data_IF_230108393901
#
_entry.id   IF_230108393901
#
_cell.length_a   1.000
_cell.length_b   1.000
_cell.length_c   1.000
_cell.angle_alpha   90.00
_cell.angle_beta   90.00
_cell.angle_gamma   90.00
#
_symmetry.space_group_name_H-M   'P 1'
#
loop_
_entity.id
_entity.type
_entity.pdbx_description
1 polymer ?
#
# COMPACT_ATOMS: atom_id res chain seq x y z
N UNK A 1 -4.15 6.01 24.43
CA UNK A 1 -3.83 6.04 23.10
C UNK A 1 -4.27 6.50 22.12
N UNK A 2 -4.03 6.75 21.32
CA UNK A 2 -4.80 6.17 19.85
C UNK A 2 -4.14 5.28 19.02
N UNK A 3 -5.52 3.94 18.86
CA UNK A 3 -4.83 3.14 17.81
C UNK A 3 -5.30 3.19 16.26
N UNK A 4 -4.82 2.82 15.56
CA UNK A 4 -5.10 2.73 14.25
C UNK A 4 -5.57 1.30 13.49
N UNK A 5 -6.74 1.15 12.86
CA UNK A 5 -7.26 -0.64 12.31
C UNK A 5 -6.35 -0.80 11.01
N UNK A 6 -5.08 -0.97 11.35
CA UNK A 6 -4.11 -1.48 10.29
C UNK A 6 -3.45 -3.53 10.69
N UNK A 7 -3.95 -3.92 9.39
CA UNK A 7 -3.88 -5.98 9.50
C UNK A 7 -2.80 -6.12 8.92
N UNK A 8 -1.82 -7.14 8.65
CA UNK A 8 -1.18 -7.78 8.17
C UNK A 8 -1.94 -8.42 6.59
N UNK A 9 -1.86 -8.36 5.39
CA UNK A 9 -2.34 -9.33 4.51
C UNK A 9 -1.24 -9.29 3.56
N UNK A 10 -1.62 -10.89 2.27
CA UNK A 10 -0.66 -10.56 1.65
C UNK A 10 -1.20 -10.60 -0.12
N UNK A 11 -0.81 -9.82 -1.18
CA UNK A 11 -1.70 -9.82 -2.61
C UNK A 11 -1.79 -11.09 -3.03
N UNK A 12 -2.15 -11.62 -4.17
CA UNK A 12 -2.85 -12.66 -5.32
C UNK A 12 -1.44 -12.53 -5.58
N UNK A 13 -0.72 -13.90 -6.44
CA UNK A 13 0.67 -13.99 -7.06
C UNK A 13 0.27 -13.10 -7.93
N UNK A 14 1.29 -12.07 -8.36
CA UNK A 14 1.59 -11.31 -9.73
C UNK A 14 2.31 -12.12 -10.68
N UNK A 15 1.57 -12.12 -11.76
CA UNK A 15 2.51 -12.54 -13.11
C UNK A 15 3.17 -11.57 -13.84
N UNK A 16 3.90 -11.16 -14.29
CA UNK A 16 4.43 -9.69 -14.96
C UNK A 16 4.52 -10.05 -16.49
N UNK A 17 3.44 -9.66 -16.87
CA UNK A 17 3.49 -9.60 -18.33
C UNK A 17 4.38 -8.20 -19.09
N UNK A 18 5.56 -8.56 -20.22
CA UNK A 18 6.30 -8.26 -20.69
C UNK A 18 5.64 -6.64 -21.37
N UNK A 19 4.43 -6.48 -21.44
CA UNK A 19 4.12 -5.42 -22.60
C UNK A 19 3.15 -4.91 -21.41
N UNK A 20 3.25 -4.62 -19.67
CA UNK A 20 2.70 -3.89 -18.89
C UNK A 20 3.93 -3.94 -18.27
N UNK A 21 3.67 -2.09 -17.58
CA UNK A 21 4.55 -1.13 -16.97
C UNK A 21 3.62 -1.02 -14.76
N UNK A 22 2.24 -1.12 -15.43
CA UNK A 22 1.77 -0.78 -14.14
C UNK A 22 1.10 -1.68 -13.88
N UNK A 23 0.99 -2.34 -12.66
CA UNK A 23 0.17 -3.92 -11.91
C UNK A 23 -0.60 -3.50 -11.29
N UNK A 24 -2.01 -3.82 -11.50
CA UNK A 24 -3.16 -3.59 -10.39
C UNK A 24 -2.78 -4.73 -9.30
N UNK A 25 -3.24 -4.01 -7.67
CA UNK A 25 -2.75 -5.34 -6.99
C UNK A 25 -4.08 -5.38 -6.01
N UNK A 26 -3.99 -6.66 -6.22
CA UNK A 26 -5.14 -7.12 -5.67
C UNK A 26 -4.96 -8.14 -4.65
N UNK A 27 -5.93 -7.77 -2.90
CA UNK A 27 -5.31 -8.34 -1.71
C UNK A 27 -6.10 -9.82 -1.56
N UNK A 28 -5.33 -10.77 -1.43
CA UNK A 28 -5.38 -12.11 -1.68
C UNK A 28 -6.86 -12.63 -0.88
N UNK A 29 -8.22 -13.17 -2.24
CA UNK A 29 -8.97 -13.62 -1.31
C UNK A 29 -9.70 -13.21 -0.21
N UNK A 30 -9.80 -11.99 -0.17
CA UNK A 30 -10.68 -11.21 1.12
C UNK A 30 -12.02 -10.85 0.53
N UNK A 31 -12.96 -11.53 0.64
CA UNK A 31 -14.56 -11.41 0.29
C UNK A 31 -15.63 -10.20 0.74
N UNK A 32 -14.51 -9.34 1.83
CA UNK A 32 -15.41 -8.61 2.81
C UNK A 32 -15.72 -7.45 1.79
N UNK A 33 -15.67 -6.57 1.21
CA UNK A 33 -15.80 -5.68 0.31
C UNK A 33 -15.61 -4.43 0.56
N UNK A 34 -14.63 -4.19 1.84
CA UNK A 34 -14.19 -3.18 2.85
C UNK A 34 -12.59 -3.00 3.07
N UNK A 35 -11.99 -4.31 2.62
CA UNK A 35 -10.23 -4.43 2.94
C UNK A 35 -9.67 -2.84 1.78
N UNK A 36 -8.70 -2.33 1.90
CA UNK A 36 -7.92 -1.40 1.44
C UNK A 36 -6.46 -1.60 1.59
N UNK A 37 -5.98 -1.42 0.77
CA UNK A 37 -4.55 -1.60 0.49
C UNK A 37 -3.88 -0.27 1.44
N UNK A 38 -3.04 -0.47 2.45
CA UNK A 38 -3.16 0.80 3.26
C UNK A 38 -1.41 0.92 2.81
N UNK A 39 -0.38 0.07 2.67
CA UNK A 39 0.84 0.15 2.42
C UNK A 39 1.26 -1.28 1.77
N UNK A 40 2.67 -1.11 0.49
CA UNK A 40 2.99 -2.40 0.19
C UNK A 40 4.30 -2.32 1.12
N UNK A 41 4.89 -3.03 1.66
CA UNK A 41 5.59 -3.41 2.95
C UNK A 41 6.99 -4.03 2.53
N UNK A 42 6.32 -5.49 1.74
CA UNK A 42 7.45 -6.02 0.77
C UNK A 42 7.38 -7.06 -0.18
N UNK A 43 8.59 -6.72 -1.57
CA UNK A 43 7.76 -6.93 -2.85
C UNK A 43 9.20 -8.53 -3.47
N UNK A 44 8.62 -9.69 -3.14
CA UNK A 44 9.73 -10.74 -3.75
C UNK A 44 9.68 -11.06 -5.05
N UNK A 45 10.84 -11.63 -5.69
CA UNK A 45 10.34 -12.17 -7.04
C UNK A 45 10.78 -13.50 -7.06
N UNK A 46 10.42 -14.34 -7.76
CA UNK A 46 10.98 -15.41 -7.91
C UNK A 46 10.41 -16.45 -9.23
N UNK A 47 11.98 -16.67 -9.31
CA UNK A 47 12.00 -17.08 -10.55
C UNK A 47 12.62 -18.08 -10.46
N UNK A 48 13.11 -19.11 -11.61
CA UNK A 48 13.65 -20.57 -11.53
C UNK A 48 15.24 -20.49 -11.15
N UNK A 49 16.17 -19.11 -11.43
CA UNK A 49 17.27 -18.79 -11.36
C UNK A 49 17.15 -18.54 -9.61
N UNK A 50 16.03 -18.12 -8.91
CA UNK A 50 16.51 -17.50 -7.53
C UNK A 50 15.19 -16.43 -6.91
N UNK A 51 15.40 -16.24 -6.44
CA UNK A 51 14.33 -15.18 -5.58
C UNK A 51 15.43 -13.69 -5.28
N UNK A 52 14.76 -12.32 -5.33
CA UNK A 52 15.33 -11.16 -5.52
C UNK A 52 14.39 -10.68 -5.17
N UNK A 53 14.83 -9.35 -4.11
CA UNK A 53 13.63 -8.39 -3.37
C UNK A 53 13.70 -6.99 -4.11
N UNK A 54 12.70 -6.35 -3.83
CA UNK A 54 12.48 -4.89 -5.06
C UNK A 54 12.73 -3.88 -3.76
N UNK A 55 13.35 -3.09 -4.02
CA UNK A 55 13.59 -1.97 -2.72
C UNK A 55 12.63 -0.47 -3.19
N UNK A 56 11.71 0.12 -2.35
CA UNK A 56 11.22 1.22 -2.46
C UNK A 56 11.77 2.43 -3.56
N UNK A 57 11.06 2.80 -4.07
CA UNK A 57 12.00 4.14 -4.72
C UNK A 57 12.02 5.25 -3.48
N UNK A 58 11.16 5.34 -2.81
CA UNK A 58 11.19 6.40 -1.23
C UNK A 58 12.54 6.29 -0.20
N UNK A 59 12.97 5.28 -0.66
CA UNK A 59 14.51 4.62 0.34
C UNK A 59 15.80 4.98 0.29
N UNK A 60 15.57 5.49 -1.36
CA UNK A 60 16.83 5.84 -2.15
C UNK A 60 16.65 7.70 -3.18
N UNK A 61 15.60 8.46 -3.01
CA UNK A 61 15.28 9.32 -3.64
C UNK A 61 16.07 10.17 -2.90
N UNK A 62 15.50 10.42 -1.38
CA UNK A 62 16.43 11.68 -0.60
C UNK A 62 17.70 11.58 -0.51
N UNK A 63 18.37 10.64 -0.76
CA UNK A 63 20.23 10.77 -0.72
C UNK A 63 20.72 11.42 -1.67
N UNK A 64 19.98 12.61 -2.42
CA UNK A 64 20.43 13.17 -2.98
C UNK A 64 20.98 12.86 -4.36
N UNK A 65 20.63 12.20 -5.32
CA UNK A 65 21.14 11.67 -6.39
C UNK A 65 19.83 11.01 -7.46
N UNK A 66 19.64 12.28 -8.54
CA UNK A 66 19.47 12.08 -9.64
C UNK A 66 20.73 11.41 -10.97
N UNK A 67 21.19 10.48 -10.04
CA UNK A 67 22.49 9.97 -10.30
C UNK A 67 21.68 8.36 -10.97
N UNK A 68 21.57 8.22 -12.20
CA UNK A 68 20.76 6.89 -12.63
C UNK A 68 22.26 5.88 -12.19
N UNK A 69 23.02 5.86 -11.58
CA UNK A 69 24.29 4.76 -11.01
C UNK A 69 24.16 4.29 -9.89
N UNK A 70 22.64 5.11 -9.34
CA UNK A 70 22.69 5.03 -7.47
C UNK A 70 21.48 4.08 -7.19
N UNK A 71 20.28 4.67 -8.43
CA UNK A 71 19.45 3.28 -8.27
C UNK A 71 19.92 2.03 -8.10
N UNK A 72 19.16 1.66 -7.02
CA UNK A 72 19.07 -0.17 -6.92
C UNK A 72 18.75 -0.66 -7.91
N UNK A 73 19.62 -2.22 -8.63
CA UNK A 73 19.00 -2.98 -9.67
C UNK A 73 17.27 -3.05 -9.61
N UNK A 74 16.74 -3.04 -8.66
CA UNK A 74 15.01 -3.10 -8.29
C UNK A 74 14.50 -2.38 -7.95
N UNK A 75 14.01 -1.57 -8.18
CA UNK A 75 12.84 -1.02 -7.24
C UNK A 75 11.56 -0.65 -7.61
N UNK A 76 10.79 -0.48 -6.62
CA UNK A 76 9.30 0.17 -6.98
C UNK A 76 8.82 1.08 -6.16
N UNK A 77 7.52 1.10 -7.08
CA UNK A 77 6.72 2.29 -6.56
C UNK A 77 5.91 2.25 -6.83
N UNK A 78 4.80 2.70 -5.63
CA UNK A 78 3.55 2.74 -5.68
C UNK A 78 2.16 3.65 -5.99
N UNK A 79 1.24 3.57 -6.70
CA UNK A 79 0.34 4.93 -6.96
C UNK A 79 -1.26 4.65 -6.37
N UNK A 80 -2.01 5.13 -5.86
CA UNK A 80 -3.00 4.77 -5.39
C UNK A 80 -4.16 5.69 -5.78
N UNK A 81 -4.99 4.86 -6.55
CA UNK A 81 -6.25 5.96 -7.25
C UNK A 81 -7.58 5.36 -6.91
N UNK A 82 -8.53 6.36 -6.88
CA UNK A 82 -10.14 5.92 -6.19
C UNK A 82 -10.93 5.10 -7.23
N UNK A 83 -11.02 4.13 -7.08
CA UNK A 83 -11.78 3.38 -8.17
C UNK A 83 -13.51 3.64 -8.10
N UNK A 84 -14.38 2.82 -9.07
CA UNK A 84 -15.85 2.94 -9.30
C UNK A 84 -16.55 2.67 -7.58
N UNK A 85 -16.09 1.46 -7.00
CA UNK A 85 -16.93 1.26 -5.71
C UNK A 85 -16.66 2.63 -4.98
N UNK A 86 -15.54 3.40 -4.53
CA UNK A 86 -15.50 4.02 -4.17
C UNK A 86 -13.94 4.14 -2.86
N UNK A 87 -13.44 2.67 -3.04
CA UNK A 87 -12.52 2.23 -2.71
C UNK A 87 -11.31 3.05 -3.34
N UNK A 88 -9.93 2.90 -2.85
CA UNK A 88 -8.95 2.66 -3.37
C UNK A 88 -8.14 1.39 -4.30
N UNK A 89 -7.90 1.90 -5.21
CA UNK A 89 -7.06 0.29 -6.05
C UNK A 89 -5.44 1.25 -5.84
N UNK A 90 -4.80 0.13 -5.74
CA UNK A 90 -3.74 0.44 -5.93
C UNK A 90 -2.71 -0.54 -7.30
N UNK A 91 -1.86 0.91 -7.96
CA UNK A 91 -0.90 0.02 -8.48
C UNK A 91 0.53 -0.17 -8.55
N UNK A 92 1.26 -0.94 -8.52
CA UNK A 92 2.68 -1.20 -8.50
C UNK A 92 3.42 -1.09 -9.83
N UNK A 93 4.52 -0.69 -9.77
CA UNK A 93 5.03 0.06 -10.92
C UNK A 93 6.34 -0.16 -10.66
N UNK A 94 7.29 -1.02 -11.19
CA UNK A 94 8.70 -1.62 -11.59
C UNK A 94 9.54 -0.87 -12.16
N UNK A 95 11.05 -0.60 -11.75
CA UNK A 95 11.81 -0.27 -12.86
C UNK A 95 13.35 -0.85 -12.11
N UNK A 96 14.39 -0.36 -12.79
CA UNK A 96 15.59 -0.78 -12.46
C UNK A 96 15.97 -1.73 -13.94
N UNK A 97 17.59 -1.38 -13.81
CA UNK A 97 18.33 -2.03 -15.07
C UNK A 97 18.21 -3.75 -15.45
N UNK A 98 18.43 -4.19 -13.99
CA UNK A 98 18.15 -5.67 -13.37
C UNK A 98 16.55 -6.36 -14.17
N UNK A 99 15.44 -5.34 -13.41
CA UNK A 99 14.42 -5.55 -14.00
C UNK A 99 14.11 -5.50 -15.67
N UNK A 100 14.80 -4.04 -16.26
CA UNK A 100 14.38 -3.99 -17.46
C UNK A 100 14.89 -5.42 -18.37
N UNK A 101 15.68 -5.35 -17.90
CA UNK A 101 16.42 -6.86 -18.63
C UNK A 101 16.02 -7.85 -18.47
N UNK A 102 15.04 -8.56 -17.32
CA UNK A 102 14.61 -9.62 -16.79
C UNK A 102 13.31 -9.55 -17.44
N UNK A 103 12.42 -8.34 -17.98
CA UNK A 103 11.13 -8.31 -18.30
C UNK A 103 10.90 -8.84 -19.45
N UNK A 104 12.02 -9.30 -20.18
CA UNK A 104 12.14 -9.95 -21.96
C UNK A 104 11.99 -11.83 -21.12
N UNK A 105 12.47 -11.52 -19.99
CA UNK A 105 12.02 -13.41 -19.78
C UNK A 105 10.76 -13.64 -19.03
N UNK A 106 9.90 -14.65 -19.81
CA UNK A 106 9.13 -15.06 -19.36
C UNK A 106 9.06 -16.12 -18.19
N UNK A 107 8.00 -15.78 -16.80
CA UNK A 107 8.09 -16.76 -16.02
C UNK A 107 8.90 -16.00 -14.59
N UNK A 108 8.51 -14.65 -14.76
CA UNK A 108 8.58 -13.43 -13.07
C UNK A 108 7.24 -13.92 -12.29
N UNK A 109 7.29 -14.25 -11.11
CA UNK A 109 5.99 -13.86 -10.41
C UNK A 109 6.52 -13.37 -9.29
N UNK A 110 5.77 -12.28 -8.45
CA UNK A 110 6.00 -11.73 -7.22
C UNK A 110 5.27 -11.82 -6.08
N UNK A 111 5.49 -12.12 -5.21
CA UNK A 111 4.82 -12.35 -3.48
C UNK A 111 4.61 -10.65 -3.26
N UNK A 112 3.99 -10.39 -2.67
CA UNK A 112 3.87 -9.42 -1.89
C UNK A 112 3.39 -9.26 -0.51
N UNK A 113 3.64 -8.94 0.67
CA UNK A 113 3.36 -8.37 1.99
C UNK A 113 2.74 -7.35 1.95
N UNK A 114 1.93 -7.22 2.46
CA UNK A 114 1.23 -5.58 2.40
C UNK A 114 0.56 -5.17 3.28
N UNK A 115 0.04 -4.04 4.17
CA UNK A 115 -0.37 -3.67 5.23
C UNK A 115 -2.20 -2.81 4.70
N UNK A 116 -2.85 -3.72 5.38
CA UNK A 116 -4.62 -3.84 5.19
C UNK A 116 -5.02 -3.01 6.01
N UNK A 117 -5.75 -1.90 5.72
CA UNK A 117 -6.82 -1.23 6.65
C UNK A 117 -8.59 -1.62 6.18
N UNK A 118 -9.50 -1.49 6.88
CA UNK A 118 -10.86 -1.46 6.41
C UNK A 118 -11.39 -0.13 6.62
N UNK A 119 -11.48 0.19 5.22
CA UNK A 119 -11.98 1.60 4.13
C UNK A 119 -13.35 1.54 4.92
N UNK A 120 -14.56 1.54 3.87
CA UNK A 120 -15.83 1.86 3.79
C UNK A 120 -16.59 0.84 4.80
N UNK A 121 -15.96 0.96 6.04
CA UNK A 121 -16.96 0.41 7.01
C UNK A 121 -18.53 1.06 7.56
N UNK A 122 -19.09 1.13 7.37
CA UNK A 122 -20.49 1.55 7.45
C UNK A 122 -20.30 2.49 9.17
N UNK A 123 -21.10 3.69 8.84
CA UNK A 123 -20.47 4.68 10.95
C UNK A 123 -21.09 3.56 11.81
N UNK A 124 -22.46 2.93 11.33
CA UNK A 124 -23.04 2.57 12.80
C UNK A 124 -22.09 1.33 13.31
N UNK A 125 -21.72 0.39 11.82
CA UNK A 125 -20.91 -0.60 12.72
C UNK A 125 -19.68 -0.64 13.08
N UNK A 126 -18.85 0.49 13.12
CA UNK A 126 -17.99 1.34 14.00
C UNK A 126 -18.39 1.59 15.20
N UNK A 127 -19.57 1.64 15.59
CA UNK A 127 -20.03 2.50 16.95
C UNK A 127 -20.15 1.18 17.71
N UNK A 128 -20.87 0.29 17.33
CA UNK A 128 -20.74 -0.74 18.04
C UNK A 128 -19.66 -1.84 18.90
N UNK A 129 -18.25 -1.81 17.99
CA UNK A 129 -17.33 -2.64 18.18
C UNK A 129 -16.48 -1.81 19.67
N UNK A 130 -17.02 -2.27 20.58
CA UNK A 130 -16.38 -2.40 21.94
C UNK A 130 -14.82 -3.09 21.94
N UNK A 131 -13.76 -2.36 21.82
CA UNK A 131 -12.46 -2.83 22.29
C UNK A 131 -12.33 -3.39 23.64
N UNK A 132 -13.39 -3.51 24.34
CA UNK A 132 -13.55 -3.83 25.94
C UNK A 132 -12.77 -5.25 26.15
N UNK A 133 -12.65 -6.22 25.33
CA UNK A 133 -11.70 -7.62 25.93
C UNK A 133 -10.68 -7.49 26.63
N UNK A 134 -10.54 -8.15 27.37
CA UNK A 134 -8.94 -8.32 27.78
C UNK A 134 -7.83 -8.79 27.24
N UNK A 135 -6.77 -8.31 27.04
CA UNK A 135 -6.01 -8.80 26.12
C UNK A 135 -4.48 -9.60 27.19
N UNK A 136 -4.29 -10.41 26.67
CA UNK A 136 -3.36 -11.10 27.49
C UNK A 136 -2.27 -10.72 26.86
N UNK A 137 -0.97 -9.95 27.42
CA UNK A 137 -0.13 -9.45 26.78
C UNK A 137 0.96 -10.23 27.92
N UNK A 138 2.11 -11.43 27.69
CA UNK A 138 2.33 -11.76 28.73
C UNK A 138 1.99 -12.88 29.90
N UNK A 139 2.00 -12.00 30.86
CA UNK A 139 1.96 -12.59 31.59
C UNK A 139 1.16 -11.83 32.96
N UNK A 140 0.57 -10.51 32.00
CA UNK A 140 -0.54 -9.79 32.65
C UNK A 140 -1.50 -9.39 31.95
N UNK A 141 -2.56 -9.28 32.46
CA UNK A 141 -4.12 -8.87 31.84
C UNK A 141 -4.35 -7.42 31.70
N UNK A 142 -4.14 -6.84 30.53
CA UNK A 142 -4.82 -5.49 30.77
C UNK A 142 -5.67 -5.19 29.73
N UNK A 143 -6.69 -4.62 30.64
CA UNK A 143 -8.09 -4.09 30.39
C UNK A 143 -7.63 -2.60 29.32
N UNK A 144 -8.40 -3.16 27.97
CA UNK A 144 -8.70 -2.10 26.82
C UNK A 144 -9.79 -1.54 27.12
N UNK A 145 -10.07 -0.31 27.15
CA UNK A 145 -11.83 -0.17 26.88
C UNK A 145 -11.89 1.50 25.56
N UNK A 146 -12.84 1.47 25.10
CA UNK A 146 -12.94 2.45 23.63
C UNK A 146 -12.83 3.59 24.36
N UNK A 147 -12.26 4.77 24.67
CA UNK A 147 -12.20 6.12 25.34
C UNK A 147 -13.32 7.11 23.92
N UNK A 148 -13.31 6.77 23.49
CA UNK A 148 -13.84 7.66 22.30
C UNK A 148 -14.44 6.87 21.02
N UNK A 149 -15.85 7.31 20.37
CA UNK A 149 -15.86 6.98 19.29
C UNK A 149 -14.73 6.37 17.61
N UNK A 150 -15.31 5.22 17.18
CA UNK A 150 -14.42 5.39 15.82
C UNK A 150 -14.21 6.55 14.96
N UNK A 151 -13.22 6.88 14.34
CA UNK A 151 -13.30 8.01 13.34
C UNK A 151 -13.22 7.15 12.36
N UNK A 152 -14.05 7.89 11.40
CA UNK A 152 -14.17 7.53 9.76
C UNK A 152 -12.68 7.34 9.32
N UNK A 153 -11.72 7.40 8.12
CA UNK A 153 -11.01 7.20 7.70
C UNK A 153 -11.10 8.16 7.23
N UNK A 154 -9.78 9.15 7.40
CA UNK A 154 -9.41 10.60 6.41
C UNK A 154 -8.81 10.75 5.50
N UNK A 155 -9.74 10.52 4.18
CA UNK A 155 -8.91 10.87 2.71
C UNK A 155 -8.79 11.67 2.62
N UNK A 156 -7.47 12.19 2.09
CA UNK A 156 -7.14 13.93 2.17
C UNK A 156 -8.21 14.05 0.63
N UNK A 157 -8.56 14.80 0.04
CA UNK A 157 -9.44 15.53 -1.15
C UNK A 157 -8.26 16.21 -1.54
N UNK A 158 -7.96 15.82 -2.91
CA UNK A 158 -6.93 16.17 -3.98
C UNK A 158 -8.19 17.78 -4.39
N UNK A 159 -7.46 18.82 -4.32
CA UNK A 159 -7.52 19.77 -4.59
C UNK A 159 -7.15 20.29 -5.46
N UNK A 160 -7.91 20.19 -6.78
CA UNK A 160 -7.33 21.08 -8.31
C UNK A 160 -7.35 22.72 -7.84
N UNK A 161 -6.10 23.59 -7.67
CA UNK A 161 -6.01 24.84 -7.84
C UNK A 161 -5.58 25.42 -8.93
N UNK A 162 -6.70 25.67 -9.95
CA UNK A 162 -6.43 26.60 -11.48
C UNK A 162 -6.25 28.15 -11.07
N UNK A 163 -5.17 28.27 -10.68
CA UNK A 163 -4.76 29.75 -11.29
C UNK A 163 -4.45 29.66 -12.50
N UNK A 164 -4.76 30.94 -13.72
CA UNK A 164 -4.61 30.91 -15.16
C UNK A 164 -3.67 30.30 -15.72
N UNK A 165 -3.17 29.42 -16.37
CA UNK A 165 -2.15 29.07 -16.72
C UNK A 165 -1.24 27.76 -17.02
N UNK A 166 -1.54 27.15 -15.64
CA UNK A 166 -0.84 26.05 -15.12
C UNK A 166 -0.93 25.09 -14.19
N UNK A 167 -1.56 24.38 -14.58
CA UNK A 167 -1.86 23.38 -13.36
C UNK A 167 -0.61 22.74 -12.57
N UNK A 168 -0.47 23.05 -11.49
CA UNK A 168 0.42 22.54 -10.67
C UNK A 168 -0.39 21.24 -9.79
N UNK A 169 0.08 20.39 -9.72
CA UNK A 169 -0.99 19.48 -8.68
C UNK A 169 -0.04 19.27 -7.05
N UNK A 170 -0.58 20.04 -6.21
CA UNK A 170 -0.18 20.77 -4.74
C UNK A 170 -0.91 18.84 -4.19
N UNK A 171 0.21 18.50 -3.65
CA UNK A 171 -0.88 17.50 -2.54
C UNK A 171 -0.44 18.08 -1.24
N UNK A 172 -1.63 18.54 -0.45
CA UNK A 172 -1.68 19.15 0.72
C UNK A 172 -1.68 17.82 1.55
N UNK A 173 -0.45 17.68 2.33
CA UNK A 173 -0.49 15.95 3.24
C UNK A 173 -0.55 17.28 4.94
N UNK A 174 -2.23 17.22 5.30
CA UNK A 174 -2.32 18.10 6.63
C UNK A 174 -1.89 16.87 7.59
N UNK A 175 -1.06 16.69 8.12
CA UNK A 175 -0.53 16.18 9.56
C UNK A 175 -1.30 17.24 10.37
N UNK A 176 -2.00 17.20 11.40
CA UNK A 176 -2.88 17.70 12.50
C UNK A 176 -2.11 16.98 13.79
#
# INVERSE_FOLDING_TARGET
MPVINLFPLEADPLHLSPLENEFLLRPMRIQDGHTEIYSVDNIISSRHTGSQAYVPFSSFRHRGGMLRHDAPERYYHTRVKRGPSGLHDTWLILGGDAFDADRMLEDETLSLSLTGTNGHLPRKALQSTLLDRPVHASQNVLRCATCAPQRSPAIPRRVTASTGGCSATLVLTFYR
#
